data_IF_084744761430
#
_entry.id   IF_084744761430
#
_cell.length_a   1.000
_cell.length_b   1.000
_cell.length_c   1.000
_cell.angle_alpha   90.00
_cell.angle_beta   90.00
_cell.angle_gamma   90.00
#
_symmetry.space_group_name_H-M   'P 1'
#
loop_
_entity.id
_entity.type
_entity.pdbx_description
1 polymer ?
#
# COMPACT_ATOMS: atom_id res chain seq x y z
N UNK A 1 -17.21 -11.26 -13.94
CA UNK A 1 -16.03 -11.64 -13.55
C UNK A 1 -15.75 -10.36 -13.26
N UNK A 2 -15.62 -9.56 -12.37
CA UNK A 2 -14.95 -8.00 -12.21
C UNK A 2 -13.43 -8.54 -11.58
N UNK A 3 -12.45 -8.45 -12.27
CA UNK A 3 -11.53 -8.75 -12.19
C UNK A 3 -10.73 -7.52 -11.00
N UNK A 4 -11.22 -6.05 -11.43
CA UNK A 4 -10.75 -5.38 -10.38
C UNK A 4 -11.21 -4.92 -8.69
N UNK A 5 -12.53 -6.20 -8.77
CA UNK A 5 -13.26 -6.31 -7.73
C UNK A 5 -12.60 -7.26 -6.87
N UNK A 6 -11.66 -8.40 -7.01
CA UNK A 6 -10.97 -8.93 -7.10
C UNK A 6 -9.86 -8.59 -5.63
N UNK A 7 -10.22 -8.73 -4.46
CA UNK A 7 -9.74 -8.13 -3.26
C UNK A 7 -8.03 -9.11 -3.38
N UNK A 8 -7.14 -9.87 -4.21
CA UNK A 8 -5.91 -10.10 -4.53
C UNK A 8 -5.97 -8.86 -5.36
N UNK A 9 -6.55 -8.65 -6.02
CA UNK A 9 -6.05 -7.34 -7.66
C UNK A 9 -5.87 -6.19 -7.16
N UNK A 10 -6.91 -6.20 -5.97
CA UNK A 10 -7.05 -4.45 -5.22
C UNK A 10 -6.15 -4.60 -4.43
N UNK A 11 -5.67 -5.62 -3.62
CA UNK A 11 -4.20 -6.21 -2.58
C UNK A 11 -3.13 -5.55 -3.68
N UNK A 12 -2.56 -5.98 -5.02
CA UNK A 12 -1.54 -5.64 -5.93
C UNK A 12 -1.66 -4.29 -6.34
N UNK A 13 -2.65 -3.25 -6.73
CA UNK A 13 -2.81 -2.42 -7.00
C UNK A 13 -2.54 -1.16 -5.83
N UNK A 14 -2.91 -1.86 -4.69
CA UNK A 14 -2.37 -1.33 -3.85
C UNK A 14 -0.86 -0.98 -3.22
N UNK A 15 -0.43 -2.38 -3.37
CA UNK A 15 1.14 -2.72 -3.12
C UNK A 15 1.47 -1.49 -4.03
N UNK A 16 1.66 -2.47 -5.45
CA UNK A 16 1.75 -1.25 -6.79
C UNK A 16 1.67 0.33 -6.81
N UNK A 17 0.77 1.06 -6.24
CA UNK A 17 0.46 2.16 -5.88
C UNK A 17 1.68 2.90 -5.19
N UNK A 18 1.71 1.86 -3.95
CA UNK A 18 2.60 2.65 -2.87
C UNK A 18 3.88 2.23 -3.40
N UNK A 19 4.58 1.62 -3.83
CA UNK A 19 6.04 1.39 -4.76
C UNK A 19 5.96 2.62 -5.31
N UNK A 20 4.98 2.43 -6.66
CA UNK A 20 5.43 3.33 -7.24
C UNK A 20 5.19 5.21 -6.65
N UNK A 21 4.44 5.64 -6.03
CA UNK A 21 4.73 6.61 -5.00
C UNK A 21 6.15 6.92 -4.12
N UNK A 22 6.41 5.82 -3.96
CA UNK A 22 7.61 6.07 -3.18
C UNK A 22 8.72 6.06 -3.91
N UNK A 23 8.83 5.69 -5.16
CA UNK A 23 10.04 6.10 -6.39
C UNK A 23 9.72 7.49 -7.00
N UNK A 24 8.46 7.50 -7.29
CA UNK A 24 8.45 9.07 -7.86
C UNK A 24 8.64 10.14 -6.36
N UNK A 25 8.29 9.95 -5.32
CA UNK A 25 9.11 10.68 -4.06
C UNK A 25 10.50 10.76 -4.21
N UNK A 26 11.37 9.79 -4.53
CA UNK A 26 12.86 9.89 -4.17
C UNK A 26 13.30 10.34 -5.79
N UNK A 27 12.89 10.39 -6.86
CA UNK A 27 12.87 10.94 -8.03
C UNK A 27 11.80 11.48 -8.66
N UNK A 28 11.68 12.33 -8.24
CA UNK A 28 10.31 13.36 -8.60
C UNK A 28 10.83 13.65 -10.41
N UNK A 29 9.89 13.96 -11.34
CA UNK A 29 10.02 14.65 -12.78
C UNK A 29 10.02 13.36 -13.16
N UNK A 30 9.98 12.02 -12.88
CA UNK A 30 9.98 11.16 -14.40
C UNK A 30 8.75 11.21 -15.10
N UNK A 31 7.74 11.47 -14.73
CA UNK A 31 6.20 11.80 -15.75
C UNK A 31 5.71 10.44 -15.22
N UNK A 32 6.17 9.36 -15.85
CA UNK A 32 5.58 8.19 -16.08
C UNK A 32 5.56 7.49 -14.14
N UNK A 33 6.51 7.67 -13.20
CA UNK A 33 5.75 6.78 -12.01
C UNK A 33 4.86 8.09 -11.05
N UNK A 34 5.28 8.95 -11.61
CA UNK A 34 3.95 9.73 -10.59
C UNK A 34 2.54 9.79 -11.52
N UNK A 35 2.56 9.68 -13.24
CA UNK A 35 1.28 9.00 -13.38
C UNK A 35 0.79 7.70 -13.46
N UNK A 36 1.65 6.92 -13.39
CA UNK A 36 1.51 5.51 -12.71
C UNK A 36 1.06 5.28 -11.48
N UNK A 37 1.47 6.37 -10.46
CA UNK A 37 0.87 6.81 -8.77
C UNK A 37 -0.13 6.97 -9.24
N UNK A 38 -0.60 7.77 -9.92
CA UNK A 38 -1.82 8.49 -9.92
C UNK A 38 -3.07 7.37 -10.55
N UNK A 39 -2.43 7.07 -11.20
CA UNK A 39 -3.79 5.82 -11.62
C UNK A 39 -4.17 4.70 -11.01
N UNK A 40 -2.83 3.83 -10.17
CA UNK A 40 -2.89 2.91 -9.35
C UNK A 40 -3.70 3.66 -8.33
N UNK A 41 -3.43 4.78 -7.83
CA UNK A 41 -4.21 5.08 -6.32
C UNK A 41 -5.67 5.48 -6.99
N UNK A 42 -6.22 5.75 -8.01
CA UNK A 42 -7.54 5.79 -8.57
C UNK A 42 -8.27 4.34 -8.80
N UNK A 43 -7.33 3.70 -9.27
CA UNK A 43 -7.78 1.73 -8.98
C UNK A 43 -7.79 1.53 -7.98
N UNK A 44 -6.95 1.92 -6.92
CA UNK A 44 -7.11 1.00 -5.72
C UNK A 44 -7.89 1.84 -4.95
N UNK A 45 -8.22 3.25 -4.68
CA UNK A 45 -9.52 4.03 -3.99
C UNK A 45 -10.93 3.47 -4.37
N UNK A 46 -10.69 3.07 -6.05
CA UNK A 46 -12.24 2.41 -6.66
C UNK A 46 -12.68 1.25 -5.72
N UNK A 47 -11.45 0.04 -5.91
CA UNK A 47 -11.59 -0.88 -4.91
C UNK A 47 -11.79 -0.85 -3.48
N UNK A 48 -11.57 -0.28 -2.46
CA UNK A 48 -11.63 0.37 -1.36
C UNK A 48 -12.78 0.84 -1.63
N UNK A 49 -13.21 1.30 -2.03
CA UNK A 49 -14.69 1.47 -2.08
C UNK A 49 -16.00 0.69 -1.89
N UNK A 50 -15.42 -0.30 -3.20
CA UNK A 50 -16.38 -1.06 -3.54
C UNK A 50 -16.51 -2.65 -2.73
N UNK A 51 -15.34 -2.66 -1.89
CA UNK A 51 -14.75 -4.03 -1.33
C UNK A 51 -15.10 -3.22 0.32
N UNK A 52 -15.12 -4.79 1.30
CA UNK A 52 -14.64 -3.99 3.03
C UNK A 52 -13.34 -3.91 3.33
N UNK A 53 -13.45 -2.62 3.81
CA UNK A 53 -11.81 -2.77 4.48
C UNK A 53 -11.87 -3.06 5.83
N UNK A 54 -10.50 -3.05 6.52
CA UNK A 54 -10.49 -2.95 7.61
C UNK A 54 -10.05 -1.47 7.85
N UNK A 55 -10.56 -0.47 8.93
CA UNK A 55 -10.18 0.60 9.43
C UNK A 55 -8.95 0.61 10.12
N UNK A 56 -8.61 -0.69 11.04
CA UNK A 56 -7.32 -0.65 12.07
C UNK A 56 -6.20 -0.95 10.90
N UNK A 57 -6.19 -1.73 9.88
CA UNK A 57 -5.36 -2.27 8.92
C UNK A 57 -4.69 -0.95 8.16
N UNK A 58 -6.21 0.32 7.65
CA UNK A 58 -5.82 1.69 7.56
C UNK A 58 -4.81 2.28 7.94
N UNK A 59 -4.72 2.14 9.65
CA UNK A 59 -4.27 3.03 10.56
C UNK A 59 -2.58 2.64 10.50
N UNK A 60 -3.13 1.26 10.36
CA UNK A 60 -0.83 0.52 10.29
C UNK A 60 -0.48 1.12 9.30
N UNK A 61 -0.95 1.57 8.14
CA UNK A 61 -0.29 1.58 6.77
C UNK A 61 0.29 3.10 6.73
N UNK A 62 -1.10 3.49 7.49
CA UNK A 62 -0.46 5.04 7.50
C UNK A 62 0.56 5.12 8.27
N UNK A 63 0.33 4.35 9.60
CA UNK A 63 1.62 4.73 10.57
C UNK A 63 3.07 4.23 10.17
N UNK A 64 2.86 3.27 9.34
CA UNK A 64 4.08 2.85 8.72
C UNK A 64 4.86 3.71 7.66
N UNK A 65 4.07 4.76 7.77
CA UNK A 65 4.86 5.32 6.61
C UNK A 65 5.64 6.38 7.11
N UNK A 66 5.66 6.90 8.76
CA UNK A 66 6.39 7.61 9.35
C UNK A 66 8.04 6.87 9.83
N UNK A 67 8.05 5.84 9.97
CA UNK A 67 9.19 5.66 10.41
C UNK A 67 10.16 5.25 8.63
N UNK A 68 9.20 5.19 7.69
CA UNK A 68 9.75 5.12 6.06
C UNK A 68 10.31 6.16 5.85
N UNK A 69 9.44 7.50 5.95
CA UNK A 69 10.07 8.74 6.42
C UNK A 69 11.46 9.27 6.78
N UNK A 70 11.20 8.97 8.04
CA UNK A 70 12.54 8.81 8.76
C UNK A 70 13.82 7.94 8.79
N UNK A 71 13.38 7.26 8.19
CA UNK A 71 14.55 6.04 7.53
C UNK A 71 15.64 6.44 6.36
N UNK A 72 14.61 7.26 5.18
CA UNK A 72 15.17 7.51 4.29
C UNK A 72 16.03 9.06 3.98
N UNK A 73 15.82 9.83 5.50
CA UNK A 73 15.87 11.08 5.74
C UNK A 73 17.81 11.41 5.89
N UNK A 74 17.96 10.13 6.74
CA UNK A 74 19.60 10.13 8.10
C UNK A 74 20.48 8.87 7.22
N UNK A 75 21.51 8.91 7.01
CA UNK A 75 22.16 7.31 7.38
C UNK A 75 22.28 6.48 8.40
N UNK A 76 22.17 5.37 8.16
CA UNK A 76 22.30 4.23 9.71
C UNK A 76 21.17 3.58 10.29
N UNK A 77 19.71 4.47 9.32
CA UNK A 77 18.26 4.09 10.59
C UNK A 77 17.88 3.18 9.71
N UNK A 78 18.52 1.60 9.13
CA UNK A 78 17.55 0.80 8.53
C UNK A 78 16.68 0.02 9.45
N UNK A 79 16.89 0.15 10.50
CA UNK A 79 15.89 -0.41 11.74
C UNK A 79 14.95 0.22 11.83
N UNK A 80 14.82 1.13 11.04
CA UNK A 80 13.22 1.91 10.80
C UNK A 80 12.74 1.56 9.51
N UNK A 81 13.61 1.69 8.40
CA UNK A 81 12.78 0.67 7.25
C UNK A 81 12.52 -0.57 7.06
N UNK A 82 13.31 -1.37 8.13
CA UNK A 82 12.71 -2.70 8.63
C UNK A 82 11.18 -2.86 9.50
N UNK A 83 11.15 -1.99 10.32
CA UNK A 83 10.14 -1.81 10.58
C UNK A 83 8.83 -1.16 9.85
N UNK A 84 9.18 -0.27 9.16
CA UNK A 84 8.40 0.37 7.78
C UNK A 84 7.67 -0.66 7.55
N UNK A 85 8.59 -1.41 6.67
CA UNK A 85 8.36 -2.84 6.10
C UNK A 85 7.18 -3.29 6.66
N UNK A 86 7.74 -3.88 7.61
CA UNK A 86 7.28 -5.08 8.36
C UNK A 86 5.29 -4.29 8.99
N UNK A 87 5.40 -3.23 9.03
CA UNK A 87 4.06 -2.68 9.74
C UNK A 87 3.32 -2.44 7.99
N UNK A 88 3.87 -2.26 7.10
CA UNK A 88 3.04 -1.94 5.45
C UNK A 88 2.71 -3.13 5.42
N UNK A 89 3.56 -4.37 5.04
CA UNK A 89 3.50 -5.44 4.83
C UNK A 89 1.74 -6.07 5.62
N UNK A 90 2.17 -6.22 7.01
CA UNK A 90 1.36 -6.60 7.94
C UNK A 90 0.09 -5.33 7.35
N UNK A 91 -0.13 -4.47 7.60
CA UNK A 91 -1.40 -3.58 7.33
C UNK A 91 -1.95 -3.77 6.05
N UNK A 92 -0.91 -4.25 4.87
CA UNK A 92 -1.56 -4.23 3.60
C UNK A 92 -2.19 -5.90 3.47
N UNK A 93 -2.00 -7.11 4.37
CA UNK A 93 -2.66 -8.52 4.42
C UNK A 93 -3.89 -8.47 4.81
N UNK A 94 -4.01 -7.52 6.20
CA UNK A 94 -5.33 -7.39 6.61
C UNK A 94 -6.15 -5.75 6.27
N UNK A 95 -5.58 -5.53 5.06
CA UNK A 95 -6.67 -4.36 4.68
C UNK A 95 -7.52 -4.77 3.65
N UNK A 96 -7.49 -5.66 2.95
CA UNK A 96 -9.62 -6.06 2.56
C UNK A 96 -9.66 -7.05 3.41
N UNK A 97 -11.14 -7.25 3.97
CA UNK A 97 -11.71 -8.37 4.60
C UNK A 97 -12.96 -8.78 3.50
N UNK A 98 -12.98 -9.86 3.92
CA UNK A 98 -14.56 -10.79 3.06
C UNK A 98 -14.66 -11.92 4.99
N UNK A 99 -16.12 -10.92 5.33
CA UNK A 99 -16.77 -12.07 5.78
C UNK A 99 -15.58 -11.62 7.49
N UNK A 100 -15.21 -10.75 7.70
CA UNK A 100 -14.52 -10.49 9.08
C UNK A 100 -12.80 -11.00 9.31
N UNK A 101 -12.56 -11.97 7.97
CA UNK A 101 -11.29 -12.79 7.64
C UNK A 101 -10.62 -12.13 6.33
N UNK A 102 -9.09 -11.76 6.54
CA UNK A 102 -8.68 -11.51 5.62
C UNK A 102 -9.13 -12.27 4.48
N UNK A 103 -9.30 -11.14 3.30
CA UNK A 103 -9.81 -11.76 1.93
C UNK A 103 -8.79 -11.53 1.13
N UNK A 104 -7.57 -11.71 1.64
CA UNK A 104 -5.93 -12.19 0.99
C UNK A 104 -5.78 -13.62 1.05
N UNK A 105 -5.83 -14.41 -0.20
CA UNK A 105 -5.30 -15.52 -0.26
C UNK A 105 -3.79 -15.75 0.32
N UNK A 106 -3.38 -17.04 1.44
CA UNK A 106 -2.18 -16.92 1.74
C UNK A 106 -1.26 -17.99 1.04
N UNK A 107 -1.64 -18.44 0.14
CA UNK A 107 -1.69 -19.27 -1.34
C UNK A 107 -2.47 -19.60 -2.22
#
# INVERSE_FOLDING_TARGET
>A
MDILLDPNVAYLLLVLMTLLALLAIITPGTGVLEVGTLFSLVLAGYAVYNISFNWWALLILFVSLAPFIYGIRKPKREAFLVLSILGFVAGSVFFFTENGKPAVHPL
#
